data_IF_845456060796
#
_entry.id   IF_845456060796
#
_cell.length_a   1.000
_cell.length_b   1.000
_cell.length_c   1.000
_cell.angle_alpha   90.00
_cell.angle_beta   90.00
_cell.angle_gamma   90.00
#
_symmetry.space_group_name_H-M   'P 1'
#
loop_
_entity.id
_entity.type
_entity.pdbx_description
1 polymer ?
#
# COMPACT_ATOMS: atom_id res chain seq x y z
N UNK A 1 7.66 31.48 -17.61
CA UNK A 1 6.57 30.73 -17.42
C UNK A 1 6.46 30.17 -16.22
N UNK A 2 5.45 30.76 -15.45
CA UNK A 2 5.41 30.55 -13.70
C UNK A 2 5.15 28.96 -13.89
N UNK A 3 6.14 28.30 -13.36
CA UNK A 3 5.22 26.55 -12.63
C UNK A 3 4.22 27.18 -11.94
N UNK A 4 2.77 26.83 -12.01
CA UNK A 4 1.69 27.01 -11.31
C UNK A 4 2.41 25.63 -9.86
N UNK A 5 2.03 26.45 -8.55
CA UNK A 5 2.59 25.89 -7.85
C UNK A 5 1.39 24.42 -7.32
N UNK A 6 2.12 23.21 -7.84
CA UNK A 6 1.08 22.33 -7.35
C UNK A 6 0.46 22.12 -5.79
N UNK A 7 -0.21 21.53 -5.51
CA UNK A 7 -0.94 21.91 -4.13
C UNK A 7 -0.77 20.42 -3.96
N UNK A 8 -1.33 19.94 -2.95
CA UNK A 8 -1.56 18.86 -2.57
C UNK A 8 -2.79 18.94 -1.63
N UNK A 9 -3.68 17.86 -1.54
CA UNK A 9 -5.02 17.91 -0.77
C UNK A 9 -5.07 16.16 0.07
N UNK A 10 -5.22 16.38 1.54
CA UNK A 10 -5.48 15.05 1.77
C UNK A 10 -6.59 14.95 1.90
N UNK A 11 -7.54 13.88 1.41
CA UNK A 11 -8.72 13.96 2.25
C UNK A 11 -8.96 12.36 3.01
N UNK A 12 -9.40 12.40 4.00
CA UNK A 12 -9.37 11.62 5.15
C UNK A 12 -11.10 11.70 5.47
N UNK A 13 -11.08 10.48 6.68
CA UNK A 13 -12.62 10.11 7.12
C UNK A 13 -13.39 9.50 6.24
N UNK A 14 -13.73 8.93 5.49
CA UNK A 14 -14.07 8.15 4.21
C UNK A 14 -14.33 6.51 5.19
N UNK A 15 -15.62 6.09 4.82
CA UNK A 15 -15.95 4.89 4.82
C UNK A 15 -15.33 3.82 3.64
N UNK A 16 -15.26 2.62 4.15
CA UNK A 16 -14.55 2.13 2.95
C UNK A 16 -15.53 1.89 1.40
N UNK A 17 -16.49 1.51 1.93
CA UNK A 17 -17.93 2.34 0.65
C UNK A 17 -17.61 4.03 0.08
N UNK A 18 -17.25 4.59 0.45
CA UNK A 18 -16.96 5.92 0.11
C UNK A 18 -16.05 6.12 -0.55
N UNK A 19 -14.77 5.31 -0.09
CA UNK A 19 -13.64 5.23 -0.97
C UNK A 19 -13.55 4.85 -2.42
N UNK A 20 -14.59 3.74 -2.34
CA UNK A 20 -14.86 3.08 -4.15
C UNK A 20 -15.78 4.94 -4.27
N UNK A 21 -16.82 4.48 -4.16
CA UNK A 21 -17.33 5.88 -4.79
C UNK A 21 -16.33 7.33 -5.21
N UNK A 22 -15.90 8.10 -3.79
CA UNK A 22 -14.63 9.16 -4.35
C UNK A 22 -13.54 8.61 -5.44
N UNK A 23 -13.17 7.36 -5.24
CA UNK A 23 -12.28 7.01 -6.27
C UNK A 23 -12.58 7.09 -7.86
N UNK A 24 -13.68 6.77 -7.80
CA UNK A 24 -14.41 6.88 -9.39
C UNK A 24 -14.89 8.27 -9.76
N UNK A 25 -15.26 9.24 -8.76
CA UNK A 25 -15.00 10.47 -8.83
C UNK A 25 -14.13 11.15 -9.12
N UNK A 26 -13.19 10.88 -8.51
CA UNK A 26 -11.74 11.62 -8.78
C UNK A 26 -10.58 11.09 -9.95
N UNK A 27 -11.30 9.46 -10.65
CA UNK A 27 -10.84 9.34 -12.02
C UNK A 27 -11.65 9.97 -13.05
N UNK A 28 -12.90 10.60 -13.00
CA UNK A 28 -13.90 11.12 -13.84
C UNK A 28 -13.08 13.08 -13.98
N UNK A 29 -12.82 13.00 -12.43
CA UNK A 29 -12.37 14.64 -12.50
C UNK A 29 -10.95 14.74 -12.96
N UNK A 30 -9.94 13.58 -13.07
CA UNK A 30 -8.60 13.92 -13.38
C UNK A 30 -8.98 13.46 -14.90
N UNK A 31 -9.88 12.87 -15.55
CA UNK A 31 -9.89 13.09 -17.30
C UNK A 31 -10.46 14.39 -17.99
N UNK A 32 -10.60 15.39 -16.24
CA UNK A 32 -11.44 16.55 -17.15
C UNK A 32 -10.12 17.61 -16.88
N UNK A 33 -9.93 17.73 -15.50
CA UNK A 33 -8.59 18.16 -15.34
C UNK A 33 -7.20 17.94 -14.83
N UNK A 34 -6.23 19.38 -14.69
CA UNK A 34 -4.82 18.51 -14.48
C UNK A 34 -4.63 17.80 -13.14
N UNK A 35 -4.98 16.98 -12.90
CA UNK A 35 -4.81 16.34 -11.49
C UNK A 35 -4.25 15.05 -11.42
N UNK A 36 -3.94 14.45 -10.05
CA UNK A 36 -3.63 12.91 -9.85
C UNK A 36 -4.03 12.32 -8.42
N UNK A 37 -4.24 11.88 -8.53
CA UNK A 37 -4.70 11.31 -6.72
C UNK A 37 -3.81 9.40 -6.55
N UNK A 38 -3.61 9.41 -5.23
CA UNK A 38 -3.06 7.83 -4.58
C UNK A 38 -3.91 8.11 -3.74
N UNK A 39 -4.37 6.34 -3.32
CA UNK A 39 -5.36 6.05 -2.36
C UNK A 39 -3.98 5.41 -1.70
N UNK A 40 -4.17 6.05 -0.32
CA UNK A 40 -2.91 5.41 0.91
C UNK A 40 -3.90 4.58 1.82
N UNK A 41 -3.49 3.50 2.37
CA UNK A 41 -4.35 3.04 3.26
C UNK A 41 -3.85 3.64 5.02
N UNK A 42 -5.22 3.26 5.29
CA UNK A 42 -4.43 4.22 6.80
C UNK A 42 -3.75 2.80 7.92
N UNK A 43 -3.95 1.58 7.72
CA UNK A 43 -3.32 0.96 8.47
C UNK A 43 -2.25 -0.19 7.49
N UNK A 44 -1.84 -0.21 7.30
CA UNK A 44 -0.37 -1.26 7.06
C UNK A 44 0.13 -1.83 7.89
N UNK A 45 0.51 -3.13 7.21
CA UNK A 45 1.45 -3.87 8.09
C UNK A 45 2.76 -4.53 6.99
N UNK A 46 3.85 -5.05 7.76
CA UNK A 46 5.26 -5.31 7.48
C UNK A 46 4.95 -7.38 6.89
N UNK A 47 5.30 -7.35 5.61
CA UNK A 47 5.22 -8.42 5.64
C UNK A 47 6.49 -9.06 4.97
N UNK A 48 7.26 -10.30 6.05
CA UNK A 48 8.58 -10.68 5.60
C UNK A 48 8.33 -12.07 4.45
N UNK A 49 9.13 -11.54 3.47
CA UNK A 49 8.83 -12.79 2.60
C UNK A 49 10.33 -13.35 1.68
N UNK A 50 10.29 -14.01 1.25
CA UNK A 50 11.12 -14.54 0.22
C UNK A 50 10.20 -14.11 -1.02
N UNK A 51 11.30 -13.88 -2.02
CA UNK A 51 10.13 -12.87 -3.38
C UNK A 51 10.26 -13.68 -4.01
N UNK A 52 9.68 -13.57 -5.06
CA UNK A 52 8.67 -14.24 -6.01
C UNK A 52 9.78 -15.45 -6.79
N UNK A 53 9.56 -17.03 -6.72
CA UNK A 53 10.83 -18.01 -7.54
C UNK A 53 10.03 -18.20 -9.00
N UNK A 54 11.21 -18.72 -9.96
CA UNK A 54 10.45 -18.39 -11.30
C UNK A 54 9.69 -19.95 -10.96
N UNK A 55 9.45 -20.93 -10.80
CA UNK A 55 8.67 -21.52 -11.14
C UNK A 55 8.14 -21.81 -9.38
N UNK A 56 7.18 -22.95 -9.46
CA UNK A 56 5.96 -23.70 -8.26
C UNK A 56 6.91 -24.86 -7.97
N UNK A 57 7.73 -25.23 -8.31
CA UNK A 57 9.03 -26.21 -7.94
C UNK A 57 10.07 -25.85 -7.47
N UNK A 58 10.50 -24.41 -7.88
CA UNK A 58 11.34 -23.98 -7.13
C UNK A 58 11.15 -23.03 -6.15
N UNK A 59 9.91 -22.87 -5.69
CA UNK A 59 9.29 -22.39 -4.69
C UNK A 59 8.98 -23.12 -3.62
N UNK A 60 8.70 -24.55 -4.09
CA UNK A 60 8.72 -25.94 -2.95
C UNK A 60 9.84 -26.02 -2.53
N UNK A 61 10.71 -26.58 -3.19
CA UNK A 61 12.16 -26.71 -2.93
C UNK A 61 12.91 -26.07 -1.77
N UNK A 62 12.80 -24.27 -2.06
CA UNK A 62 13.01 -23.35 -1.41
C UNK A 62 11.84 -23.42 0.30
N UNK A 63 10.77 -23.76 -0.27
CA UNK A 63 9.97 -24.25 1.64
C UNK A 63 10.23 -24.88 1.76
N UNK A 64 10.80 -25.81 1.10
CA UNK A 64 11.68 -27.72 2.29
C UNK A 64 12.76 -27.04 2.71
N UNK A 65 13.56 -25.94 2.47
CA UNK A 65 14.94 -25.95 3.05
C UNK A 65 14.59 -24.90 3.78
N UNK A 66 13.71 -23.99 3.60
CA UNK A 66 13.19 -23.47 4.83
C UNK A 66 12.70 -23.70 6.28
N UNK A 67 11.66 -25.22 5.81
CA UNK A 67 11.50 -25.69 6.78
C UNK A 67 12.72 -26.50 7.63
N UNK A 68 13.57 -27.22 6.85
CA UNK A 68 14.36 -27.55 7.21
C UNK A 68 15.89 -26.88 8.60
N UNK A 69 16.07 -25.45 7.61
CA UNK A 69 16.49 -24.56 8.37
C UNK A 69 15.92 -24.09 10.39
N UNK A 70 14.56 -24.93 10.30
CA UNK A 70 13.64 -24.62 11.26
C UNK A 70 12.68 -23.36 11.31
N UNK A 71 12.23 -23.23 9.96
CA UNK A 71 11.15 -21.95 9.82
C UNK A 71 9.71 -23.20 9.53
N UNK A 72 8.62 -22.84 10.25
CA UNK A 72 7.82 -23.73 10.18
C UNK A 72 6.66 -23.17 9.78
N UNK A 73 6.28 -21.75 9.97
CA UNK A 73 5.60 -21.04 9.75
C UNK A 73 5.69 -20.16 8.05
N UNK A 74 6.39 -20.90 7.36
CA UNK A 74 6.46 -20.25 5.81
C UNK A 74 5.41 -21.07 5.16
N UNK A 75 5.06 -20.40 4.20
CA UNK A 75 4.02 -20.79 3.28
C UNK A 75 4.34 -20.47 1.77
N UNK A 76 4.10 -21.31 0.69
CA UNK A 76 4.06 -20.40 -0.84
C UNK A 76 2.63 -19.60 -0.99
N UNK A 77 3.29 -18.11 -1.70
CA UNK A 77 2.21 -17.38 -2.02
C UNK A 77 1.10 -17.80 -3.37
N UNK A 78 0.10 -17.65 -3.68
CA UNK A 78 -0.36 -18.48 -4.68
C UNK A 78 -0.71 -17.57 -5.65
N UNK A 79 -1.66 -15.79 -4.78
CA UNK A 79 -1.58 -14.58 -5.49
C UNK A 79 -1.15 -14.05 -6.42
N UNK A 80 -1.29 -13.50 -7.48
CA UNK A 80 -0.93 -13.55 -8.82
C UNK A 80 0.53 -12.90 -9.05
N UNK A 81 0.67 -11.20 -8.12
CA UNK A 81 2.05 -10.69 -8.21
C UNK A 81 2.90 -10.97 -7.41
N UNK A 82 2.63 -11.95 -6.55
CA UNK A 82 3.40 -12.92 -5.54
C UNK A 82 3.24 -13.88 -5.55
N UNK A 83 3.28 -15.21 -6.73
CA UNK A 83 3.03 -16.45 -7.45
C UNK A 83 4.50 -16.75 -7.39
N UNK A 84 4.56 -18.12 -5.79
CA UNK A 84 6.09 -18.10 -6.27
C UNK A 84 6.91 -17.85 -4.94
N UNK A 85 5.90 -16.42 -4.37
CA UNK A 85 6.83 -15.95 -2.90
C UNK A 85 6.61 -17.01 -2.35
N UNK A 86 7.45 -16.92 -0.74
CA UNK A 86 7.49 -17.50 0.41
C UNK A 86 7.07 -16.20 1.47
N UNK A 87 5.67 -16.84 1.98
CA UNK A 87 5.42 -15.74 3.25
C UNK A 87 6.14 -16.18 4.47
N UNK A 88 6.71 -15.46 5.34
CA UNK A 88 7.63 -15.42 6.39
C UNK A 88 6.92 -14.85 7.47
N UNK A 89 5.70 -14.39 7.60
CA UNK A 89 5.30 -14.06 8.28
C UNK A 89 4.77 -12.57 8.36
N UNK A 90 3.33 -11.88 8.70
CA UNK A 90 3.22 -10.89 8.99
C UNK A 90 3.26 -10.09 10.35
N UNK A 91 3.59 -8.76 10.39
CA UNK A 91 4.03 -7.97 11.39
C UNK A 91 3.55 -6.85 11.67
N UNK A 92 2.86 -5.92 13.10
CA UNK A 92 2.24 -5.21 12.88
C UNK A 92 3.63 -3.44 12.73
N UNK A 93 4.67 -3.80 12.93
CA UNK A 93 5.53 -2.81 12.71
C UNK A 93 6.85 -3.46 12.50
N UNK A 94 7.75 -2.27 11.93
CA UNK A 94 9.06 -2.85 11.20
C UNK A 94 9.80 -3.45 12.06
N UNK A 95 9.90 -2.96 13.61
CA UNK A 95 10.96 -3.19 14.57
C UNK A 95 10.20 -4.88 14.70
N UNK A 96 8.95 -5.52 14.52
CA UNK A 96 8.76 -6.62 14.32
C UNK A 96 9.11 -7.42 13.88
N UNK A 97 9.37 -6.98 12.36
CA UNK A 97 9.41 -7.86 10.98
C UNK A 97 10.81 -7.40 11.04
N UNK A 98 11.72 -6.70 11.49
CA UNK A 98 13.23 -6.79 11.37
C UNK A 98 13.83 -7.61 12.39
N UNK A 99 12.99 -8.04 13.96
CA UNK A 99 13.22 -9.37 14.50
C UNK A 99 13.29 -10.63 14.00
N UNK A 100 12.09 -10.51 13.12
CA UNK A 100 11.71 -12.20 12.23
C UNK A 100 13.23 -11.69 11.12
N UNK A 101 13.42 -10.84 10.38
CA UNK A 101 14.59 -11.20 9.28
C UNK A 101 15.46 -11.66 10.21
N UNK A 102 15.96 -10.82 11.34
CA UNK A 102 17.47 -11.40 11.92
C UNK A 102 17.37 -12.69 12.75
N UNK A 103 15.91 -12.52 12.61
CA UNK A 103 15.79 -14.71 13.29
C UNK A 103 16.45 -15.73 12.18
N UNK A 104 15.83 -15.28 10.92
CA UNK A 104 16.01 -15.94 9.91
C UNK A 104 17.40 -15.64 9.01
N UNK A 105 18.03 -14.83 9.32
CA UNK A 105 19.26 -14.82 9.28
C UNK A 105 20.21 -15.54 10.12
N UNK A 106 19.85 -15.47 11.24
CA UNK A 106 20.48 -16.51 12.25
C UNK A 106 20.57 -18.08 11.38
N UNK A 107 19.07 -18.49 11.12
CA UNK A 107 19.21 -19.77 10.46
C UNK A 107 19.67 -20.11 9.13
N UNK A 108 20.57 -18.87 8.45
CA UNK A 108 21.32 -19.40 7.07
C UNK A 108 19.97 -19.01 6.16
N UNK A 109 19.04 -17.98 6.68
CA UNK A 109 17.99 -17.87 5.54
C UNK A 109 18.48 -16.21 4.76
N UNK A 110 18.82 -16.00 3.51
CA UNK A 110 18.98 -14.64 3.16
C UNK A 110 18.14 -14.51 1.93
N UNK A 111 18.31 -13.00 1.71
CA UNK A 111 17.69 -12.66 0.19
C UNK A 111 15.71 -12.57 1.01
N UNK A 112 15.79 -12.29 2.04
CA UNK A 112 14.66 -12.14 2.41
C UNK A 112 13.91 -10.65 1.87
N UNK A 113 12.71 -10.17 1.94
CA UNK A 113 12.66 -8.54 1.92
C UNK A 113 11.19 -8.51 2.97
N UNK A 114 11.01 -7.16 3.02
CA UNK A 114 10.06 -6.61 3.64
C UNK A 114 9.17 -5.58 3.08
N UNK A 115 7.70 -6.52 2.83
CA UNK A 115 7.02 -5.86 2.03
C UNK A 115 5.89 -5.00 2.77
N UNK A 116 5.35 -3.49 2.24
CA UNK A 116 4.56 -3.02 3.20
C UNK A 116 2.79 -3.24 2.16
N UNK A 117 2.08 -3.85 3.27
CA UNK A 117 0.48 -4.40 2.75
C UNK A 117 -0.48 -3.76 3.54
N UNK A 118 -1.47 -2.84 2.96
CA UNK A 118 -2.74 -2.83 3.63
C UNK A 118 -2.59 -3.75 4.85
N UNK A 119 -3.65 -3.23 5.77
CA UNK A 119 -4.00 -4.38 6.82
C UNK A 119 -5.51 -4.86 5.88
N UNK A 120 -5.60 -5.95 6.19
CA UNK A 120 -7.23 -6.41 5.84
C UNK A 120 -8.45 -5.72 6.63
N UNK A 121 -9.18 -4.92 5.76
CA UNK A 121 -10.81 -4.10 6.56
C UNK A 121 -10.09 -2.65 6.54
N UNK A 122 -8.53 -2.36 6.60
CA UNK A 122 -7.92 -1.28 6.32
C UNK A 122 -9.27 -0.03 5.57
N UNK A 123 -9.62 1.25 6.07
CA UNK A 123 -9.75 2.34 5.39
C UNK A 123 -8.68 3.01 4.32
N UNK A 124 -9.13 3.72 3.68
CA UNK A 124 -7.97 4.16 2.86
C UNK A 124 -8.10 5.40 2.92
N UNK A 125 -7.37 6.39 2.98
CA UNK A 125 -7.76 7.91 2.11
C UNK A 125 -6.93 8.40 0.63
N UNK A 126 -7.34 9.47 0.78
CA UNK A 126 -6.52 10.02 -0.62
C UNK A 126 -5.86 11.26 -0.68
N UNK A 127 -4.76 10.70 -1.27
CA UNK A 127 -3.38 12.49 -1.78
C UNK A 127 -3.81 12.76 -3.00
N UNK A 128 -4.50 13.96 -3.04
CA UNK A 128 -4.47 14.43 -4.35
C UNK A 128 -3.91 15.40 -4.88
N UNK A 129 -2.86 15.60 -6.16
CA UNK A 129 -1.77 16.65 -6.78
C UNK A 129 -2.47 17.20 -7.68
N UNK A 130 -2.63 18.88 -7.83
CA UNK A 130 -2.86 19.26 -8.95
C UNK A 130 -2.11 20.77 -9.07
N UNK A 131 -2.13 21.28 -10.22
CA UNK A 131 -1.56 22.26 -10.53
C UNK A 131 -2.61 23.53 -11.34
N UNK A 132 -3.48 22.97 -11.35
CA UNK A 132 -4.89 23.46 -11.26
C UNK A 132 -5.86 24.03 -10.29
N UNK A 133 -6.07 25.18 -9.69
CA UNK A 133 -6.75 25.80 -8.82
C UNK A 133 -8.29 25.48 -9.00
N UNK A 134 -9.07 25.50 -10.08
CA UNK A 134 -10.43 25.28 -10.14
C UNK A 134 -10.39 23.45 -9.80
N UNK A 135 -9.72 22.76 -9.94
CA UNK A 135 -9.64 21.60 -9.29
C UNK A 135 -10.36 21.39 -7.34
N UNK A 136 -9.73 22.31 -7.00
CA UNK A 136 -9.50 22.93 -5.60
C UNK A 136 -11.29 22.97 -5.33
N UNK A 137 -11.96 23.52 -6.50
CA UNK A 137 -13.62 23.88 -6.48
C UNK A 137 -14.22 23.15 -6.43
N UNK A 138 -13.64 21.70 -7.36
CA UNK A 138 -14.27 20.30 -7.62
C UNK A 138 -14.09 19.74 -6.72
N UNK A 139 -13.00 19.47 -6.06
CA UNK A 139 -12.93 18.84 -4.24
C UNK A 139 -13.87 19.30 -3.57
N UNK A 140 -14.22 20.26 -3.66
CA UNK A 140 -14.60 20.93 -2.29
C UNK A 140 -16.25 20.88 -2.57
N UNK A 141 -16.81 20.59 -3.77
CA UNK A 141 -17.93 20.00 -3.93
C UNK A 141 -18.13 18.99 -3.89
N UNK A 142 -17.18 18.01 -4.63
CA UNK A 142 -17.43 16.32 -4.11
C UNK A 142 -17.66 16.23 -2.30
N UNK A 143 -16.73 16.60 -1.91
CA UNK A 143 -17.06 17.19 -0.43
C UNK A 143 -18.27 16.90 0.34
N UNK A 144 -18.87 17.85 -0.36
CA UNK A 144 -20.01 18.01 0.17
C UNK A 144 -20.82 16.89 0.93
N UNK A 145 -20.88 15.78 -0.15
CA UNK A 145 -21.47 14.67 0.11
C UNK A 145 -21.08 13.99 1.12
N UNK A 146 -20.37 14.19 1.53
CA UNK A 146 -19.06 13.25 2.71
C UNK A 146 -19.03 13.90 3.82
N UNK A 147 -19.55 14.48 4.59
CA UNK A 147 -20.08 15.19 5.40
C UNK A 147 -19.21 14.75 6.88
N UNK A 148 -18.70 13.68 6.95
CA UNK A 148 -17.88 13.45 7.63
C UNK A 148 -16.39 13.12 7.71
N UNK A 149 -16.06 13.51 6.40
CA UNK A 149 -14.72 13.42 5.87
C UNK A 149 -14.22 14.95 6.17
N UNK A 150 -12.73 14.84 5.69
CA UNK A 150 -12.01 16.13 5.88
C UNK A 150 -11.07 16.25 4.59
N UNK A 151 -10.94 17.25 3.92
CA UNK A 151 -9.78 17.99 2.88
C UNK A 151 -8.86 18.62 3.44
N UNK A 152 -7.63 18.34 3.92
CA UNK A 152 -6.53 19.52 4.28
C UNK A 152 -5.53 19.41 3.13
N UNK A 153 -5.27 20.92 3.05
CA UNK A 153 -3.92 21.17 2.44
C UNK A 153 -2.78 20.48 3.30
N UNK A 154 -1.93 19.89 2.24
CA UNK A 154 -0.86 19.46 3.22
C UNK A 154 0.43 19.67 2.03
N UNK A 155 1.61 19.39 2.37
CA UNK A 155 3.07 19.52 1.59
C UNK A 155 2.98 18.30 0.34
N UNK A 156 3.29 18.91 -0.64
CA UNK A 156 3.10 17.40 -1.59
C UNK A 156 4.17 16.55 -1.27
N UNK A 157 3.78 15.11 -0.99
CA UNK A 157 4.80 14.20 -1.09
C UNK A 157 6.05 14.43 -1.75
N UNK A 158 7.66 14.37 -1.55
CA UNK A 158 8.44 14.37 -2.48
C UNK A 158 8.77 12.88 -3.09
#
# INVERSE_FOLDING_TARGET
>A
MAAAEAFCVEWRGLTTDEVAQVREQLKALAGERVMSFTEIPLSTRRWVIFPPLPSPESATAKLNELTAAGVQDAFVVKDAAWRNAISLGLYANEEAAGRRVSELEGKGVLGTRVEVLPRQGTAFYFVIRSEDPDALKSLAGIRQAYPNSQQSRVACPS
#
